data_IF_259081101027
#
_entry.id   IF_259081101027
#
_cell.length_a   1.000
_cell.length_b   1.000
_cell.length_c   1.000
_cell.angle_alpha   90.00
_cell.angle_beta   90.00
_cell.angle_gamma   90.00
#
_symmetry.space_group_name_H-M   'P 1'
#
loop_
_entity.id
_entity.type
_entity.pdbx_description
1 polymer ?
#
# COMPACT_ATOMS: atom_id res chain seq x y z
N UNK A 1 5.99 18.17 -7.45
CA UNK A 1 7.10 17.86 -6.91
C UNK A 1 6.75 18.25 -5.61
N UNK A 2 7.21 18.17 -4.70
CA UNK A 2 7.41 18.29 -3.43
C UNK A 2 9.39 18.35 -2.99
N UNK A 3 9.96 19.04 -2.53
CA UNK A 3 11.01 19.08 -2.01
C UNK A 3 11.25 19.12 -0.63
N UNK A 4 11.84 18.31 -0.05
CA UNK A 4 12.09 18.51 1.66
C UNK A 4 13.35 18.75 1.80
N UNK A 5 13.67 19.35 2.61
CA UNK A 5 15.55 19.78 3.10
C UNK A 5 15.14 19.41 4.65
N UNK A 6 16.40 18.54 5.30
CA UNK A 6 16.56 18.10 6.27
C UNK A 6 18.09 18.46 6.84
N UNK A 7 18.36 19.03 7.93
CA UNK A 7 19.44 19.13 8.51
C UNK A 7 19.74 17.79 9.45
N UNK A 8 20.92 17.06 9.04
CA UNK A 8 21.29 15.98 10.04
C UNK A 8 22.63 16.11 10.93
N UNK A 9 22.62 15.93 11.83
CA UNK A 9 24.13 15.84 12.51
C UNK A 9 24.21 14.87 13.35
N UNK A 10 25.67 14.77 14.01
CA UNK A 10 26.04 13.64 14.89
C UNK A 10 25.57 11.99 14.59
N UNK A 11 25.15 11.42 15.67
CA UNK A 11 24.82 9.91 15.05
C UNK A 11 24.28 9.63 14.20
N UNK A 12 22.95 10.41 13.36
CA UNK A 12 22.53 10.18 13.20
C UNK A 12 22.80 10.47 11.49
N UNK A 13 23.45 11.66 10.86
CA UNK A 13 24.64 12.03 9.87
C UNK A 13 25.78 10.75 9.29
N UNK A 14 25.99 10.31 10.94
CA UNK A 14 27.41 8.94 10.39
C UNK A 14 26.80 7.71 10.04
N UNK A 15 25.37 7.28 10.62
CA UNK A 15 24.80 6.24 10.03
C UNK A 15 24.31 6.54 9.13
N UNK A 16 23.99 7.06 8.16
CA UNK A 16 23.24 7.60 7.13
C UNK A 16 24.53 7.61 6.12
N UNK A 17 25.40 8.00 6.45
CA UNK A 17 26.86 8.04 5.66
C UNK A 17 27.27 6.44 5.64
N UNK A 18 27.32 5.56 6.34
CA UNK A 18 27.89 4.16 6.08
C UNK A 18 26.89 3.25 5.86
N UNK A 19 25.25 4.23 5.66
CA UNK A 19 24.70 2.95 5.06
C UNK A 19 24.99 3.19 3.36
N UNK A 20 25.29 4.27 3.17
CA UNK A 20 25.62 4.56 1.14
C UNK A 20 26.88 3.94 1.02
N UNK A 21 28.08 4.13 2.66
CA UNK A 21 29.30 3.78 1.96
C UNK A 21 29.45 2.10 1.94
N UNK A 22 28.70 1.68 2.89
CA UNK A 22 28.24 -0.14 2.91
C UNK A 22 28.23 -0.64 1.86
N UNK A 23 26.97 0.31 0.39
CA UNK A 23 26.73 0.24 -0.63
C UNK A 23 25.31 -0.26 -0.46
N UNK A 24 24.11 -0.28 1.03
CA UNK A 24 22.57 -0.64 1.12
C UNK A 24 22.30 0.40 0.43
N UNK A 25 22.59 1.27 0.33
CA UNK A 25 21.79 2.45 -0.81
C UNK A 25 22.60 3.02 -1.66
N UNK A 26 22.03 3.65 -2.82
CA UNK A 26 23.11 4.33 -3.62
C UNK A 26 23.15 5.84 -3.67
N UNK A 27 22.12 6.62 -2.60
CA UNK A 27 22.25 7.79 -2.55
C UNK A 27 21.67 8.14 -1.14
N UNK A 28 22.08 9.39 -0.47
CA UNK A 28 21.50 9.62 0.69
C UNK A 28 19.97 9.92 0.66
N UNK A 29 19.24 10.35 -0.03
CA UNK A 29 18.17 10.41 -0.28
C UNK A 29 17.40 8.96 -0.60
N UNK A 30 17.86 8.11 -1.11
CA UNK A 30 17.05 6.79 -0.92
C UNK A 30 17.29 5.98 0.74
N UNK A 31 18.14 6.47 0.90
CA UNK A 31 18.10 5.86 2.41
C UNK A 31 17.11 6.52 3.50
N UNK A 32 16.98 7.69 3.28
CA UNK A 32 16.08 9.01 3.87
C UNK A 32 14.34 8.25 3.63
N UNK A 33 14.02 8.16 2.39
CA UNK A 33 12.94 7.68 2.04
C UNK A 33 12.68 6.60 2.13
N UNK A 34 13.51 5.58 2.29
CA UNK A 34 13.61 4.34 2.73
C UNK A 34 13.03 3.84 4.25
N UNK A 35 13.54 4.77 4.77
CA UNK A 35 13.76 5.27 6.78
C UNK A 35 12.61 5.46 6.77
N UNK A 36 11.91 6.82 6.31
CA UNK A 36 10.12 7.37 6.64
C UNK A 36 9.73 6.25 5.99
N UNK A 37 9.58 5.56 4.89
CA UNK A 37 8.65 4.33 4.72
C UNK A 37 8.76 3.28 6.03
N UNK A 38 9.61 2.92 6.17
CA UNK A 38 9.94 1.83 7.40
C UNK A 38 8.88 2.41 8.72
N UNK A 39 9.33 3.59 9.09
CA UNK A 39 8.31 4.76 10.10
C UNK A 39 7.55 4.04 9.87
N UNK A 40 6.79 5.03 8.84
CA UNK A 40 5.06 4.77 8.65
C UNK A 40 4.28 3.26 8.37
N UNK A 41 5.20 2.50 8.30
CA UNK A 41 4.86 1.51 8.72
C UNK A 41 4.52 1.06 10.52
N UNK A 42 5.82 1.24 10.85
CA UNK A 42 6.04 1.16 12.57
C UNK A 42 4.41 1.69 13.28
N UNK A 43 4.53 3.07 12.75
CA UNK A 43 3.52 3.77 12.91
C UNK A 43 1.99 3.33 12.61
N UNK A 44 1.48 3.00 11.59
CA UNK A 44 0.68 2.37 10.77
C UNK A 44 0.09 3.61 9.98
N UNK A 45 0.88 4.49 9.79
CA UNK A 45 0.71 5.34 8.78
C UNK A 45 0.08 5.18 7.40
N UNK A 46 1.47 4.50 7.05
CA UNK A 46 1.32 3.61 5.78
C UNK A 46 0.44 2.24 6.25
N UNK A 47 -0.69 1.77 5.23
CA UNK A 47 -1.38 1.20 5.16
C UNK A 47 -0.71 -0.30 4.54
N UNK A 48 -0.53 -1.49 5.22
CA UNK A 48 0.03 -2.71 4.84
C UNK A 48 -0.95 -3.08 3.46
N UNK A 49 -0.20 -3.86 2.65
CA UNK A 49 -0.80 -4.04 1.31
C UNK A 49 -1.81 -5.10 1.39
N UNK A 50 -2.04 -5.53 2.81
CA UNK A 50 -2.85 -6.77 3.13
C UNK A 50 -4.46 -5.29 3.19
N UNK A 51 -4.04 -4.56 3.98
CA UNK A 51 -5.26 -3.44 4.13
C UNK A 51 -5.93 -2.70 2.85
N UNK A 52 -4.65 -2.71 2.19
CA UNK A 52 -5.00 -1.68 0.85
C UNK A 52 -6.11 -2.80 0.28
N UNK A 53 -5.55 -4.27 0.32
CA UNK A 53 -6.58 -5.17 -0.76
C UNK A 53 -7.03 -5.13 -0.39
N UNK A 54 -8.03 -5.07 0.97
CA UNK A 54 -9.34 -5.12 1.83
C UNK A 54 -10.10 -3.62 1.76
N UNK A 55 -9.77 -2.77 1.86
CA UNK A 55 -10.26 -1.37 1.33
C UNK A 55 -10.64 -1.39 0.05
N UNK A 56 -9.39 -2.12 -1.11
CA UNK A 56 -10.25 -2.44 -2.82
C UNK A 56 -11.07 -3.38 -2.88
N UNK A 57 -11.09 -4.53 -1.90
CA UNK A 57 -12.24 -5.45 -1.88
C UNK A 57 -13.50 -4.60 -1.55
N UNK A 58 -13.49 -4.07 -0.45
CA UNK A 58 -15.01 -3.27 -0.43
C UNK A 58 -15.56 -2.09 -0.70
N UNK A 59 -14.74 -1.71 -1.43
CA UNK A 59 -15.03 -0.63 -2.40
C UNK A 59 -15.55 -1.46 -3.32
N UNK A 60 -14.86 -2.30 -3.81
CA UNK A 60 -15.82 -3.21 -5.40
C UNK A 60 -16.70 -3.81 -4.60
N UNK A 61 -16.75 -4.42 -3.69
CA UNK A 61 -18.28 -4.40 -3.05
C UNK A 61 -19.40 -3.50 -2.55
N UNK A 62 -18.94 -2.53 -2.56
CA UNK A 62 -20.34 -1.67 -2.42
C UNK A 62 -20.61 -1.04 -4.15
N UNK A 63 -19.60 -1.06 -4.78
CA UNK A 63 -19.93 -0.75 -6.24
C UNK A 63 -20.66 -1.94 -6.84
N UNK A 64 -20.38 -3.45 -6.47
CA UNK A 64 -21.11 -4.65 -7.18
C UNK A 64 -22.46 -4.42 -6.39
N UNK A 65 -22.83 -3.66 -4.94
CA UNK A 65 -24.06 -3.71 -4.19
C UNK A 65 -24.94 -2.68 -4.73
N UNK A 66 -24.06 -1.52 -5.24
CA UNK A 66 -25.15 -0.67 -5.79
C UNK A 66 -25.68 -0.68 -7.29
N UNK A 67 -24.34 -1.52 -7.97
CA UNK A 67 -25.03 -1.92 -8.85
C UNK A 67 -26.20 -3.09 -9.19
N UNK A 68 -25.91 -3.91 -7.86
CA UNK A 68 -27.54 -5.02 -7.72
C UNK A 68 -28.50 -4.17 -7.60
N UNK A 69 -28.46 -3.10 -6.66
CA UNK A 69 -29.78 -2.26 -6.41
C UNK A 69 -30.56 -1.14 -7.18
N UNK A 70 -29.19 -0.84 -8.27
CA UNK A 70 -29.82 -0.04 -9.45
C UNK A 70 -30.49 -1.18 -10.84
N UNK A 71 -30.46 -2.53 -10.34
CA UNK A 71 -31.27 -3.59 -11.52
C UNK A 71 -30.31 -3.41 -12.41
N UNK A 72 -28.69 -2.85 -12.45
CA UNK A 72 -27.94 -3.69 -13.65
C UNK A 72 -27.02 -4.84 -13.17
N UNK A 73 -27.62 -5.64 -12.21
CA UNK A 73 -26.50 -6.82 -11.71
C UNK A 73 -27.30 -8.16 -11.59
N UNK A 74 -27.90 -8.75 -11.95
CA UNK A 74 -28.72 -9.87 -11.15
C UNK A 74 -27.72 -10.99 -10.99
N UNK A 75 -28.03 -11.18 -9.20
CA UNK A 75 -27.49 -12.07 -8.23
C UNK A 75 -27.97 -13.38 -8.21
N UNK A 76 -27.30 -14.17 -8.01
CA UNK A 76 -27.16 -15.54 -8.98
C UNK A 76 -27.08 -16.47 -7.45
N UNK A 77 -27.94 -17.76 -7.10
CA UNK A 77 -27.76 -18.51 -6.31
C UNK A 77 -26.79 -19.66 -7.01
N UNK A 78 -25.72 -20.57 -5.85
CA UNK A 78 -24.81 -21.33 -6.17
C UNK A 78 -24.77 -22.47 -6.92
N UNK A 79 -26.15 -22.65 -7.01
CA UNK A 79 -26.83 -23.71 -7.97
C UNK A 79 -26.46 -23.25 -9.25
N UNK A 80 -27.11 -21.85 -9.61
CA UNK A 80 -27.11 -21.14 -10.91
C UNK A 80 -25.93 -20.89 -11.46
N UNK A 81 -24.82 -20.64 -10.26
CA UNK A 81 -23.38 -19.84 -10.81
C UNK A 81 -22.87 -21.87 -11.50
N UNK A 82 -23.02 -22.63 -10.47
CA UNK A 82 -22.37 -24.03 -11.37
C UNK A 82 -23.09 -24.22 -12.36
N UNK A 83 -23.98 -24.38 -12.41
CA UNK A 83 -24.58 -24.51 -13.92
C UNK A 83 -24.57 -23.11 -15.06
N UNK A 84 -24.21 -22.43 -14.74
CA UNK A 84 -23.92 -21.28 -15.88
C UNK A 84 -22.45 -21.54 -16.23
N UNK A 85 -21.67 -21.76 -15.36
CA UNK A 85 -19.78 -21.33 -15.48
C UNK A 85 -19.10 -22.81 -15.22
N UNK A 86 -19.75 -23.64 -15.18
CA UNK A 86 -19.36 -25.26 -15.51
C UNK A 86 -18.09 -25.46 -14.28
N UNK A 87 -18.04 -25.05 -12.93
CA UNK A 87 -17.35 -24.97 -11.66
C UNK A 87 -18.14 -26.52 -10.83
#
# INVERSE_FOLDING_TARGET
MTDVLVHLDGSVEETLKRLVDAGFFKTKAEAVRAGILELGKEYHVVKSREELMDEFAFEKMQKIDAEIKAGKRKVYTEAEVRQKYGL
#
